data_IF_682768105945
#
_entry.id   IF_682768105945
#
_cell.length_a   1.000
_cell.length_b   1.000
_cell.length_c   1.000
_cell.angle_alpha   90.00
_cell.angle_beta   90.00
_cell.angle_gamma   90.00
#
_symmetry.space_group_name_H-M   'P 1'
#
loop_
_entity.id
_entity.type
_entity.pdbx_description
1 polymer ?
#
# COMPACT_ATOMS: atom_id res chain seq x y z
N UNK A 1 -16.17 0.41 -2.57
CA UNK A 1 -14.87 1.16 -1.91
C UNK A 1 -14.46 0.11 -1.66
N UNK A 2 -13.10 0.07 -2.45
CA UNK A 2 -12.04 -1.20 -2.97
C UNK A 2 -10.37 -0.95 -2.20
N UNK A 3 -10.75 -1.67 -1.32
CA UNK A 3 -8.40 -1.22 -0.70
C UNK A 3 -7.94 -2.64 -0.52
N UNK A 4 -6.76 -2.98 -1.97
CA UNK A 4 -6.12 -3.76 -1.78
C UNK A 4 -4.22 -3.06 -1.72
N UNK A 5 -3.58 -4.49 -0.96
CA UNK A 5 -2.67 -4.06 -0.46
C UNK A 5 -2.06 -5.29 -0.76
N UNK A 6 -0.80 -5.72 -1.50
CA UNK A 6 0.27 -6.85 -1.63
C UNK A 6 1.55 -6.37 -1.03
N UNK A 7 2.32 -7.42 -0.71
CA UNK A 7 3.29 -7.86 0.05
C UNK A 7 4.35 -8.71 -0.51
N UNK A 8 5.28 -8.63 -0.75
CA UNK A 8 6.18 -9.48 -1.55
C UNK A 8 7.75 -9.16 -1.07
N UNK A 9 8.37 -10.77 -1.05
CA UNK A 9 9.72 -10.84 -0.65
C UNK A 9 10.77 -9.78 -1.44
N UNK A 10 11.82 -9.11 -1.32
CA UNK A 10 12.03 -8.39 -2.62
C UNK A 10 12.80 -9.05 -3.70
N UNK A 11 13.30 -8.36 -4.80
CA UNK A 11 14.03 -8.63 -5.72
C UNK A 11 14.93 -7.87 -5.91
N UNK A 12 16.07 -8.51 -6.03
CA UNK A 12 17.49 -7.60 -6.16
C UNK A 12 17.83 -6.74 -4.94
N UNK A 13 16.91 -6.84 -4.11
CA UNK A 13 17.27 -5.79 -2.89
C UNK A 13 16.32 -4.53 -3.30
N UNK A 14 15.12 -4.65 -3.92
CA UNK A 14 13.87 -3.62 -4.41
C UNK A 14 12.86 -4.64 -3.64
N UNK A 15 12.04 -3.85 -2.50
CA UNK A 15 10.69 -4.09 -2.51
C UNK A 15 9.79 -4.11 -3.71
N UNK A 16 8.39 -4.85 -3.71
CA UNK A 16 7.64 -4.53 -4.62
C UNK A 16 6.24 -4.99 -3.37
N UNK A 17 5.96 -3.63 -3.28
CA UNK A 17 4.47 -3.37 -2.56
C UNK A 17 3.39 -2.32 -3.04
N UNK A 18 2.29 -3.37 -3.48
CA UNK A 18 1.04 -2.53 -4.14
C UNK A 18 0.30 -2.19 -3.61
N UNK A 19 -0.52 -0.66 -3.45
CA UNK A 19 -1.35 0.23 -2.34
C UNK A 19 -1.76 0.79 -4.07
N UNK A 20 -3.87 -0.16 -4.01
CA UNK A 20 -4.54 0.49 -4.20
C UNK A 20 -6.24 0.81 -3.88
N UNK A 21 -6.42 1.84 -3.79
CA UNK A 21 -7.63 1.94 -3.32
C UNK A 21 -8.83 2.72 -4.58
N UNK A 22 -9.86 2.70 -4.37
CA UNK A 22 -11.00 3.25 -4.81
C UNK A 22 -12.53 3.07 -4.45
N UNK A 23 -12.93 4.12 -4.82
CA UNK A 23 -14.38 4.82 -4.32
C UNK A 23 -14.31 5.59 -2.60
N UNK A 24 -15.57 5.85 -2.01
CA UNK A 24 -15.61 6.75 -0.80
C UNK A 24 -15.18 5.90 0.26
N UNK A 25 -14.77 5.65 1.55
CA UNK A 25 -14.53 4.55 2.39
C UNK A 25 -16.24 4.70 3.03
N UNK A 26 -16.77 3.46 3.44
CA UNK A 26 -18.31 3.48 3.86
C UNK A 26 -18.53 3.87 5.24
N UNK A 27 -19.74 4.90 5.53
CA UNK A 27 -20.03 5.85 6.82
C UNK A 27 -19.76 4.70 7.85
N UNK A 28 -19.23 5.49 9.18
CA UNK A 28 -18.92 4.63 9.96
C UNK A 28 -17.64 3.64 10.36
N UNK A 29 -17.47 3.62 9.09
CA UNK A 29 -15.94 2.67 8.97
C UNK A 29 -14.61 3.57 9.25
N UNK A 30 -13.80 3.26 10.25
CA UNK A 30 -12.85 3.66 10.61
C UNK A 30 -11.53 2.68 10.01
N UNK A 31 -10.61 3.20 9.15
CA UNK A 31 -9.65 2.51 8.36
C UNK A 31 -8.13 3.04 8.73
N UNK A 32 -7.24 2.53 8.85
CA UNK A 32 -5.79 3.49 9.15
C UNK A 32 -5.21 3.63 8.16
N UNK A 33 -4.26 4.50 7.96
CA UNK A 33 -3.34 4.67 7.00
C UNK A 33 -2.45 3.41 6.66
N UNK A 34 -2.14 3.42 5.36
CA UNK A 34 -1.15 2.49 5.48
C UNK A 34 0.15 2.37 5.51
N UNK A 35 0.46 3.69 5.72
CA UNK A 35 2.14 3.80 6.62
C UNK A 35 3.44 3.35 6.10
N UNK A 36 2.80 2.75 4.36
CA UNK A 36 4.40 2.22 3.43
C UNK A 36 4.76 3.00 3.56
N UNK A 37 5.91 3.71 3.83
CA UNK A 37 7.08 4.66 2.50
C UNK A 37 6.95 3.91 1.40
N UNK A 38 6.76 5.01 0.63
CA UNK A 38 7.47 4.48 -1.23
C UNK A 38 8.97 4.31 -0.68
N UNK A 39 9.50 3.14 -2.06
CA UNK A 39 10.52 2.76 -2.27
C UNK A 39 11.25 4.12 -2.55
N UNK A 40 12.38 4.39 -1.82
CA UNK A 40 13.21 5.33 -2.76
C UNK A 40 14.47 4.67 -3.26
N UNK A 41 15.03 4.86 -4.38
CA UNK A 41 15.75 3.62 -4.85
C UNK A 41 17.80 4.44 -3.95
N UNK A 42 18.13 3.51 -4.46
CA UNK A 42 19.56 3.88 -4.13
C UNK A 42 20.00 5.29 -5.03
N UNK A 43 20.24 6.14 -4.82
CA UNK A 43 20.56 7.78 -5.77
C UNK A 43 21.20 8.04 -6.86
#
# INVERSE_FOLDING_TARGET
WIRIGGYWYPRGGIPIDVFYQSGTLPDGVWVPDQGVAPYRGRG
#
